data_IF_590149904358
#
_entry.id   IF_590149904358
#
_cell.length_a   1.000
_cell.length_b   1.000
_cell.length_c   1.000
_cell.angle_alpha   90.00
_cell.angle_beta   90.00
_cell.angle_gamma   90.00
#
_symmetry.space_group_name_H-M   'P 1'
#
loop_
_entity.id
_entity.type
_entity.pdbx_description
1 polymer ?
#
# COMPACT_ATOMS: atom_id res chain seq x y z
N UNK A 1 -18.41 -30.57 -10.40
CA UNK A 1 -18.77 -29.00 -10.49
C UNK A 1 -17.42 -27.92 -9.87
N UNK A 2 -16.80 -27.95 -10.10
CA UNK A 2 -15.37 -26.69 -9.48
C UNK A 2 -16.46 -25.31 -9.31
N UNK A 3 -16.12 -25.03 -8.05
CA UNK A 3 -16.91 -23.65 -8.03
C UNK A 3 -15.30 -22.89 -8.55
N UNK A 4 -16.02 -22.04 -9.09
CA UNK A 4 -15.03 -20.84 -9.88
C UNK A 4 -14.96 -19.16 -9.07
N UNK A 5 -15.63 -19.41 -7.63
CA UNK A 5 -15.32 -18.08 -6.93
C UNK A 5 -14.28 -18.10 -6.05
N UNK A 6 -13.39 -18.78 -6.24
CA UNK A 6 -11.85 -18.52 -5.30
C UNK A 6 -10.93 -18.26 -6.47
N UNK A 7 -11.24 -16.93 -6.70
CA UNK A 7 -9.71 -16.08 -7.00
C UNK A 7 -10.10 -15.95 -5.67
N UNK A 8 -8.24 -16.85 -5.20
CA UNK A 8 -7.56 -15.85 -4.07
C UNK A 8 -7.42 -14.77 -4.43
N UNK A 9 -7.59 -13.71 -3.38
CA UNK A 9 -7.25 -12.39 -3.38
C UNK A 9 -5.68 -12.76 -3.06
N UNK A 10 -5.07 -12.65 -4.45
CA UNK A 10 -4.09 -12.17 -4.53
C UNK A 10 -3.92 -10.91 -4.87
N UNK A 11 -3.59 -10.00 -3.87
CA UNK A 11 -3.88 -8.58 -3.84
C UNK A 11 -2.36 -8.23 -3.84
N UNK A 12 -1.45 -8.40 -4.92
CA UNK A 12 0.13 -8.25 -5.00
C UNK A 12 -0.29 -6.68 -4.19
N UNK A 13 -1.04 -5.85 -4.87
CA UNK A 13 -0.23 -4.51 -4.12
C UNK A 13 -0.35 -4.41 -2.13
N UNK A 14 -1.24 -5.20 -1.81
CA UNK A 14 -1.32 -5.06 -0.12
C UNK A 14 0.22 -5.68 0.23
N UNK A 15 0.42 -6.64 -0.88
CA UNK A 15 1.80 -7.24 -0.20
C UNK A 15 3.13 -6.40 -0.56
N UNK A 16 2.98 -5.93 -1.36
CA UNK A 16 4.27 -4.70 -1.80
C UNK A 16 4.29 -3.43 -0.92
N UNK A 17 3.09 -3.04 -0.49
CA UNK A 17 3.00 -2.33 0.56
C UNK A 17 3.36 -2.47 1.52
N UNK A 18 3.14 -4.08 2.03
CA UNK A 18 3.67 -4.15 3.67
C UNK A 18 4.84 -4.63 3.54
N UNK A 19 5.65 -4.64 1.87
CA UNK A 19 7.06 -4.91 2.06
C UNK A 19 7.63 -3.60 2.66
N UNK A 20 7.49 -2.18 1.95
CA UNK A 20 7.97 -1.05 1.77
C UNK A 20 7.53 -0.34 3.24
N UNK A 21 6.25 -1.39 3.98
CA UNK A 21 6.39 -0.65 5.39
C UNK A 21 7.16 -1.17 6.37
N UNK A 22 7.59 -2.30 5.74
CA UNK A 22 8.63 -3.06 6.90
C UNK A 22 9.99 -2.47 6.82
N UNK A 23 10.06 -1.58 6.01
CA UNK A 23 11.67 -1.09 5.36
C UNK A 23 11.16 0.33 6.24
N UNK A 24 10.24 1.32 6.87
CA UNK A 24 9.87 2.44 7.41
C UNK A 24 10.64 2.49 8.43
N UNK A 25 11.93 3.62 9.43
CA UNK A 25 12.39 3.16 10.15
C UNK A 25 11.78 4.19 11.23
N UNK A 26 11.05 5.27 10.85
CA UNK A 26 10.38 6.17 11.60
C UNK A 26 9.28 6.86 11.18
N UNK A 27 8.35 6.30 11.64
CA UNK A 27 6.83 7.01 11.45
C UNK A 27 6.58 7.98 12.66
N UNK A 28 6.48 9.14 13.08
CA UNK A 28 6.27 10.24 13.90
C UNK A 28 5.18 10.17 14.66
N UNK A 29 3.65 9.89 13.57
CA UNK A 29 2.34 9.59 14.13
C UNK A 29 2.09 8.50 14.28
N UNK A 30 2.49 7.31 13.45
CA UNK A 30 2.56 5.99 12.89
C UNK A 30 1.69 6.25 12.06
N UNK A 31 1.14 6.41 11.26
CA UNK A 31 0.61 7.22 10.09
C UNK A 31 0.47 6.16 9.14
N UNK A 32 1.54 5.35 8.64
CA UNK A 32 1.79 4.12 7.94
C UNK A 32 1.62 2.77 8.86
N UNK A 33 2.35 2.74 9.38
CA UNK A 33 2.52 1.81 10.30
C UNK A 33 1.65 0.77 10.78
N UNK A 34 0.54 1.76 11.05
CA UNK A 34 -0.61 1.42 12.37
C UNK A 34 -1.63 0.97 11.76
N UNK A 35 -1.60 1.71 9.95
CA UNK A 35 -2.83 1.99 9.52
C UNK A 35 -2.80 0.67 8.49
N UNK A 36 -1.62 0.37 7.68
CA UNK A 36 -1.38 -0.74 6.64
C UNK A 36 -0.86 -2.11 7.15
N UNK A 37 -1.49 -2.94 7.04
CA UNK A 37 -2.06 -4.24 7.65
C UNK A 37 -2.18 -5.02 6.59
N UNK A 38 -2.45 -6.50 6.75
CA UNK A 38 -2.81 -7.40 5.54
C UNK A 38 -4.94 -7.55 5.60
N UNK A 39 -5.30 -6.80 6.51
CA UNK A 39 -6.58 -7.33 6.98
C UNK A 39 -7.13 -5.68 6.31
N UNK A 40 -6.41 -5.04 5.98
CA UNK A 40 -6.73 -3.51 5.81
C UNK A 40 -7.02 -3.57 3.77
N UNK A 41 -7.87 -4.55 3.58
CA UNK A 41 -8.14 -4.45 2.77
C UNK A 41 -9.43 -4.69 2.36
N UNK A 42 -10.45 -3.85 1.26
CA UNK A 42 -12.16 -3.74 1.39
C UNK A 42 -12.36 -4.84 0.48
N UNK A 43 -13.84 -5.08 0.57
CA UNK A 43 -14.56 -6.58 0.02
C UNK A 43 -14.04 -6.50 -1.67
N UNK A 44 -13.40 -5.32 -2.50
CA UNK A 44 -13.60 -5.32 -3.66
C UNK A 44 -11.95 -5.50 -4.22
N UNK A 45 -11.09 -6.07 -2.76
CA UNK A 45 -9.59 -6.09 -2.46
C UNK A 45 -9.04 -4.61 -2.45
N UNK A 46 -9.30 -3.60 -2.98
CA UNK A 46 -8.40 -2.20 -2.80
C UNK A 46 -8.23 -2.02 -1.25
N UNK A 47 -6.93 -1.66 -0.78
CA UNK A 47 -6.14 -1.50 0.56
C UNK A 47 -6.79 0.19 0.58
N UNK A 48 -8.27 0.56 0.60
CA UNK A 48 -8.41 2.21 0.39
C UNK A 48 -8.45 2.43 1.96
N UNK A 49 -8.82 1.24 2.88
CA UNK A 49 -8.31 1.22 4.59
C UNK A 49 -6.65 1.76 4.80
N UNK A 50 -6.09 1.72 3.94
CA UNK A 50 -4.35 2.49 4.12
C UNK A 50 -4.68 3.42 4.23
N UNK A 51 -4.16 4.51 5.14
CA UNK A 51 -3.74 5.72 4.53
C UNK A 51 -2.68 6.30 3.80
N UNK A 52 -3.30 7.03 2.92
CA UNK A 52 -2.11 7.78 1.83
C UNK A 52 -2.71 6.95 0.35
N UNK A 53 -3.47 5.52 0.70
CA UNK A 53 -3.82 4.98 -0.75
C UNK A 53 -5.28 5.15 -1.07
N UNK A 54 -5.22 5.37 -2.12
CA UNK A 54 -6.78 5.64 -3.10
C UNK A 54 -6.28 4.27 -4.36
N UNK A 55 -7.31 3.65 -4.71
CA UNK A 55 -7.75 2.74 -5.72
C UNK A 55 -8.45 2.81 -7.12
N UNK A 56 -8.11 2.21 -8.12
CA UNK A 56 -8.92 2.02 -9.42
C UNK A 56 -9.10 0.65 -9.72
N UNK A 57 -10.36 0.32 -9.33
CA UNK A 57 -10.73 -1.06 -10.21
C UNK A 57 -10.37 -2.23 -8.90
N UNK A 58 -9.96 -1.42 -7.63
CA UNK A 58 -9.85 -3.08 -6.64
C UNK A 58 -8.25 -2.58 -6.65
N UNK A 59 -7.06 -2.11 -7.43
CA UNK A 59 -5.78 -1.85 -7.24
C UNK A 59 -5.54 -0.43 -6.58
N UNK A 60 -4.45 -0.92 -5.97
CA UNK A 60 -3.80 0.61 -5.06
C UNK A 60 -3.06 1.45 -6.99
N UNK A 61 -3.55 3.01 -7.06
CA UNK A 61 -3.43 3.67 -7.92
C UNK A 61 -2.95 4.44 -7.32
N UNK A 62 -2.78 5.20 -6.23
CA UNK A 62 -2.57 6.47 -5.44
C UNK A 62 -2.23 5.87 -4.62
N UNK A 63 -0.68 6.52 -4.13
CA UNK A 63 0.02 6.42 -3.31
C UNK A 63 0.73 7.54 -2.71
N UNK A 64 0.10 8.48 -1.81
CA UNK A 64 0.59 9.76 -0.86
C UNK A 64 0.96 9.85 -0.05
N UNK A 65 2.05 10.29 0.43
CA UNK A 65 2.65 10.06 1.69
C UNK A 65 3.51 11.23 1.72
N UNK A 66 3.22 12.25 2.31
CA UNK A 66 3.72 13.58 2.08
C UNK A 66 3.74 14.68 3.70
N UNK A 67 4.36 15.17 3.53
CA UNK A 67 5.06 15.93 4.94
C UNK A 67 4.64 14.90 6.25
N UNK A 68 5.41 13.84 6.19
CA UNK A 68 4.84 13.01 7.42
C UNK A 68 5.92 12.95 8.50
N UNK A 69 6.87 13.38 7.71
CA UNK A 69 8.77 12.82 8.17
C UNK A 69 8.93 11.84 8.65
N UNK A 70 8.31 11.13 7.21
CA UNK A 70 8.66 9.49 7.65
C UNK A 70 10.27 9.23 7.40
N UNK A 71 10.98 7.87 7.70
CA UNK A 71 11.78 7.99 6.96
C UNK A 71 12.40 6.34 6.57
N UNK A 72 12.82 5.73 5.32
CA UNK A 72 12.68 4.32 5.04
C UNK A 72 13.86 4.14 4.81
N UNK A 73 14.51 2.81 4.26
CA UNK A 73 15.82 2.47 3.92
C UNK A 73 15.08 1.65 2.88
N UNK A 74 13.81 1.67 2.52
CA UNK A 74 13.14 0.94 1.69
C UNK A 74 13.49 1.22 0.30
N UNK A 75 13.91 0.10 -0.81
CA UNK A 75 13.85 0.61 -2.67
C UNK A 75 12.45 1.30 -2.65
N UNK A 76 12.44 2.13 -3.51
CA UNK A 76 10.82 2.08 -4.27
C UNK A 76 10.18 1.58 -5.33
N UNK A 77 11.35 0.55 -5.90
CA UNK A 77 10.92 -0.46 -6.77
C UNK A 77 9.90 -1.23 -6.37
N UNK A 78 9.93 -1.37 -4.76
CA UNK A 78 8.70 -2.24 -4.59
C UNK A 78 7.24 -1.75 -5.21
N UNK A 79 6.92 -0.47 -5.18
CA UNK A 79 6.27 0.39 -5.94
C UNK A 79 5.61 -0.23 -6.99
N UNK A 80 6.90 -0.95 -7.95
CA UNK A 80 6.95 -1.09 -9.19
C UNK A 80 5.62 -2.80 -9.64
N UNK A 81 6.06 -3.24 -7.71
CA UNK A 81 4.79 -4.20 -8.25
C UNK A 81 3.38 -4.07 -8.47
N UNK A 82 2.66 -2.69 -7.68
CA UNK A 82 1.57 -2.55 -8.08
C UNK A 82 1.27 -2.06 -9.51
N UNK A 83 0.08 -2.83 -9.61
CA UNK A 83 -0.55 -3.08 -10.98
C UNK A 83 -0.88 -2.13 -11.66
N UNK A 84 -1.63 -0.59 -11.14
CA UNK A 84 -1.75 -0.29 -11.43
C UNK A 84 -1.33 1.45 -10.91
N UNK A 85 -0.39 1.65 -10.59
CA UNK A 85 0.31 2.72 -9.81
C UNK A 85 -0.04 3.78 -10.86
N UNK A 86 -0.65 5.33 -10.39
CA UNK A 86 -0.65 6.43 -11.49
C UNK A 86 0.11 7.49 -10.96
N UNK A 87 0.01 7.62 -9.82
CA UNK A 87 0.69 8.76 -8.53
C UNK A 87 1.16 7.93 -6.89
N UNK A 88 2.70 8.09 -7.43
CA UNK A 88 3.58 7.84 -6.06
C UNK A 88 4.03 9.71 -5.59
N UNK A 89 3.83 9.87 -4.41
CA UNK A 89 4.17 10.83 -3.51
C UNK A 89 4.45 10.61 -2.37
N UNK A 90 6.23 10.89 -2.55
CA UNK A 90 6.59 11.30 -0.51
C UNK A 90 7.44 12.12 -0.52
N UNK A 91 7.10 13.45 -1.08
CA UNK A 91 7.43 14.54 -0.81
C UNK A 91 7.73 14.82 0.61
N UNK A 92 8.93 16.03 1.03
CA UNK A 92 8.90 16.74 2.05
C UNK A 92 8.84 15.16 3.24
N UNK A 93 9.47 14.49 3.10
CA UNK A 93 9.95 13.33 4.61
C UNK A 93 11.56 13.60 4.56
N UNK A 94 11.92 12.44 5.38
CA UNK A 94 13.39 12.33 5.58
C UNK A 94 14.02 11.60 5.17
#
# INVERSE_FOLDING_TARGET
>A
MKDISKKACDHRDIWALLEFRKDIKHDPNSYVVNSWNRESIDLNGCPSSCNGIMCNGGNAAIVVLVNLGLSADGDLIIFANLTMIVKLSMANNS
#
